data_IF_953710979380
#
_entry.id   IF_953710979380
#
_cell.length_a   1.000
_cell.length_b   1.000
_cell.length_c   1.000
_cell.angle_alpha   90.00
_cell.angle_beta   90.00
_cell.angle_gamma   90.00
#
_symmetry.space_group_name_H-M   'P 1'
#
loop_
_entity.id
_entity.type
_entity.pdbx_description
1 polymer ?
#
# COMPACT_ATOMS: atom_id res chain seq x y z
N UNK A 1 -21.75 -15.56 10.02
CA UNK A 1 -22.28 -13.97 9.60
C UNK A 1 -21.17 -13.33 9.63
N UNK A 2 -20.77 -13.45 8.53
CA UNK A 2 -19.50 -12.12 8.47
C UNK A 2 -19.92 -10.46 8.54
N UNK A 3 -19.51 -10.10 9.58
CA UNK A 3 -19.82 -8.58 10.01
C UNK A 3 -19.43 -7.92 8.76
N UNK A 4 -20.69 -6.50 7.85
CA UNK A 4 -19.97 -6.05 7.23
C UNK A 4 -18.84 -4.97 7.91
N UNK A 5 -17.86 -5.01 7.03
CA UNK A 5 -16.93 -4.21 7.26
C UNK A 5 -17.19 -2.73 7.68
N UNK A 6 -16.38 -2.49 8.96
CA UNK A 6 -16.76 -1.17 9.40
C UNK A 6 -16.03 -0.54 8.31
N UNK A 7 -16.98 0.96 7.73
CA UNK A 7 -16.34 1.98 6.83
C UNK A 7 -14.78 2.40 7.97
N UNK A 8 -14.92 2.65 8.92
CA UNK A 8 -13.56 2.63 10.17
C UNK A 8 -12.78 1.66 9.39
N UNK A 9 -12.55 0.14 9.41
CA UNK A 9 -11.55 -0.65 9.16
C UNK A 9 -10.86 -0.46 7.89
N UNK A 10 -12.34 -0.04 6.70
CA UNK A 10 -11.68 0.51 5.64
C UNK A 10 -10.90 2.15 5.02
N UNK A 11 -11.49 2.84 6.32
CA UNK A 11 -10.48 3.48 6.11
C UNK A 11 -9.37 3.77 7.18
N UNK A 12 -9.12 2.88 7.85
CA UNK A 12 -7.28 3.18 8.29
C UNK A 12 -6.61 2.67 7.15
N UNK A 13 -7.07 1.29 7.00
CA UNK A 13 -6.42 0.57 5.61
C UNK A 13 -6.04 1.74 4.38
N UNK A 14 -6.72 2.26 4.05
CA UNK A 14 -6.53 3.55 2.81
C UNK A 14 -5.67 4.60 3.50
N UNK A 15 -5.88 4.88 4.76
CA UNK A 15 -5.06 5.95 5.63
C UNK A 15 -3.77 5.53 5.15
N UNK A 16 -3.25 4.32 5.80
CA UNK A 16 -1.99 4.07 5.90
C UNK A 16 -1.16 3.94 4.14
N UNK A 17 -1.95 3.96 3.10
CA UNK A 17 -1.33 3.82 1.54
C UNK A 17 -1.40 5.62 1.73
N UNK A 18 -2.22 6.68 2.20
CA UNK A 18 -2.09 8.04 2.18
C UNK A 18 -0.95 8.66 2.70
N UNK A 19 -0.54 8.05 4.38
CA UNK A 19 0.48 8.27 4.57
C UNK A 19 1.75 7.99 3.71
N UNK A 20 1.64 6.44 3.42
CA UNK A 20 3.02 6.32 2.53
C UNK A 20 3.52 7.13 1.60
N UNK A 21 1.97 7.34 0.87
CA UNK A 21 2.40 8.21 -0.37
C UNK A 21 3.12 9.40 -0.08
N UNK A 22 2.44 10.04 0.60
CA UNK A 22 2.23 11.68 0.94
C UNK A 22 3.49 12.08 1.69
N UNK A 23 4.43 10.83 2.41
CA UNK A 23 5.90 10.86 3.13
C UNK A 23 6.77 10.55 2.08
N UNK A 24 6.56 9.95 1.03
CA UNK A 24 7.45 9.42 0.02
C UNK A 24 7.49 10.55 -1.36
N UNK A 25 6.79 11.90 -0.77
CA UNK A 25 6.56 12.83 -1.89
C UNK A 25 5.56 12.67 -2.94
N UNK A 26 4.78 11.87 -3.40
CA UNK A 26 3.31 11.30 -4.29
C UNK A 26 2.42 12.12 -3.65
N UNK A 27 1.46 12.93 -4.63
CA UNK A 27 0.53 13.24 -4.09
C UNK A 27 -0.50 12.90 -4.07
N UNK A 28 -1.07 12.49 -2.89
CA UNK A 28 -2.04 11.35 -2.72
C UNK A 28 -3.24 11.65 -2.29
N UNK A 29 -4.76 11.27 -2.55
CA UNK A 29 -6.13 11.91 -1.95
C UNK A 29 -7.10 10.51 -1.65
N UNK A 30 -8.17 10.54 -1.00
CA UNK A 30 -8.55 9.35 -0.25
C UNK A 30 -9.95 9.85 -0.68
N UNK A 31 -10.88 9.26 -1.81
CA UNK A 31 -11.88 9.44 -2.31
C UNK A 31 -12.83 8.59 -1.12
N UNK A 32 -14.38 8.82 -0.84
CA UNK A 32 -15.40 7.72 -0.85
C UNK A 32 -16.23 7.54 -1.93
N UNK A 33 -16.25 6.14 -2.46
CA UNK A 33 -16.87 5.99 -3.09
C UNK A 33 -18.66 5.90 -2.39
N UNK A 34 -19.32 6.52 -2.77
CA UNK A 34 -20.71 6.34 -2.07
C UNK A 34 -21.41 5.16 -2.58
N UNK A 35 -21.23 4.96 -4.18
CA UNK A 35 -22.05 3.73 -4.32
C UNK A 35 -21.44 2.52 -3.98
N UNK A 36 -20.20 2.39 -3.99
CA UNK A 36 -19.54 1.22 -3.51
C UNK A 36 -19.71 1.23 -1.67
N UNK A 37 -19.71 2.61 -1.55
CA UNK A 37 -19.48 2.31 0.31
C UNK A 37 -18.48 2.14 0.62
N UNK A 38 -16.86 2.14 -0.04
CA UNK A 38 -15.64 2.37 0.25
C UNK A 38 -14.96 3.42 -0.19
N UNK A 39 -14.11 3.49 0.53
CA UNK A 39 -12.75 4.55 0.85
C UNK A 39 -12.26 4.00 -0.82
N UNK A 40 -10.99 4.43 -1.72
CA UNK A 40 -10.44 4.53 -2.59
C UNK A 40 -9.14 5.29 -2.31
N UNK A 41 -7.77 4.95 -2.30
CA UNK A 41 -6.40 5.58 -2.15
C UNK A 41 -6.54 5.72 -3.65
N UNK A 42 -6.05 7.48 -4.10
CA UNK A 42 -5.35 7.42 -5.23
C UNK A 42 -4.26 7.86 -5.06
N UNK A 43 -2.72 7.80 -5.79
CA UNK A 43 -1.96 8.70 -5.60
C UNK A 43 -1.26 8.81 -7.11
N UNK A 44 -0.46 9.79 -7.52
CA UNK A 44 0.32 10.10 -8.99
C UNK A 44 1.41 9.56 -9.02
N UNK A 45 1.39 8.72 -9.93
CA UNK A 45 2.85 8.35 -10.90
C UNK A 45 3.97 9.20 -10.46
N UNK A 46 5.00 9.46 -10.13
CA UNK A 46 6.08 10.31 -9.94
C UNK A 46 7.19 9.87 -11.07
N UNK A 47 6.97 10.24 -12.23
CA UNK A 47 7.60 10.49 -13.26
C UNK A 47 8.88 11.14 -13.51
N UNK A 48 9.22 11.81 -12.44
CA UNK A 48 10.58 12.89 -11.75
C UNK A 48 11.43 12.00 -11.60
N UNK A 49 11.07 10.70 -10.81
CA UNK A 49 11.86 9.63 -10.40
C UNK A 49 12.61 8.48 -10.92
N UNK A 50 13.22 7.77 -10.96
CA UNK A 50 13.80 6.94 -11.88
C UNK A 50 12.96 5.62 -11.41
N UNK A 51 12.46 5.01 -12.55
CA UNK A 51 11.54 3.91 -12.78
C UNK A 51 11.69 3.27 -11.34
N UNK A 52 12.87 2.68 -10.91
CA UNK A 52 13.12 1.71 -10.15
C UNK A 52 12.66 2.23 -8.65
N UNK A 53 13.45 3.52 -8.41
CA UNK A 53 12.87 4.04 -7.27
C UNK A 53 11.59 4.33 -6.93
N UNK A 54 10.52 4.49 -7.88
CA UNK A 54 9.12 4.80 -8.44
C UNK A 54 8.84 3.51 -8.30
N UNK A 55 8.94 2.21 -8.25
CA UNK A 55 8.65 0.82 -8.36
C UNK A 55 8.64 0.64 -6.74
N UNK A 56 9.82 1.04 -6.05
CA UNK A 56 9.86 0.45 -4.81
C UNK A 56 9.51 1.21 -3.59
N UNK A 57 9.00 2.83 -4.34
CA UNK A 57 8.10 3.46 -3.04
C UNK A 57 6.68 2.85 -3.38
N UNK A 58 6.24 2.41 -4.45
CA UNK A 58 4.75 1.88 -5.06
C UNK A 58 4.70 0.36 -4.20
N UNK A 59 5.96 -0.12 -3.88
CA UNK A 59 5.97 -1.62 -3.33
C UNK A 59 5.55 -0.89 -1.60
N UNK A 60 6.20 0.22 -1.18
CA UNK A 60 6.07 0.35 0.35
C UNK A 60 5.05 1.02 0.48
N UNK A 61 4.16 1.76 -0.52
CA UNK A 61 3.26 2.12 -0.14
C UNK A 61 1.87 1.13 -0.40
N UNK A 62 2.21 0.06 -0.48
CA UNK A 62 1.34 -0.79 -0.90
C UNK A 62 1.20 -1.50 0.42
N UNK A 63 2.14 -1.86 0.98
CA UNK A 63 2.13 -2.29 2.24
C UNK A 63 1.70 -1.79 3.75
N UNK A 64 1.43 -0.22 3.13
CA UNK A 64 0.74 0.84 4.36
C UNK A 64 -0.59 0.81 4.53
N UNK A 65 -1.42 -0.06 3.78
CA UNK A 65 -2.95 -0.40 4.51
C UNK A 65 -2.53 -1.62 5.90
N UNK A 66 -1.74 -2.86 5.50
CA UNK A 66 -1.62 -3.87 6.46
C UNK A 66 -1.10 -3.07 7.65
N UNK A 67 0.14 -2.26 7.59
CA UNK A 67 0.38 -1.56 8.08
C UNK A 67 -0.16 -0.95 9.18
N UNK A 68 -1.04 0.12 8.82
CA UNK A 68 -1.60 0.79 9.29
C UNK A 68 -2.89 -0.24 10.28
N UNK A 69 -2.80 -1.07 9.71
CA UNK A 69 -4.20 -2.01 10.32
C UNK A 69 -3.39 -2.78 11.84
N UNK A 70 -2.05 -3.09 11.12
CA UNK A 70 -1.58 -3.85 12.34
C UNK A 70 -1.48 -2.80 13.75
N UNK A 71 -1.15 -1.13 13.67
CA UNK A 71 -0.91 -0.57 14.48
C UNK A 71 -2.22 -0.51 15.02
N UNK A 72 -3.39 -0.60 14.72
CA UNK A 72 -4.86 -0.33 15.29
C UNK A 72 -5.23 -1.52 15.89
N UNK A 73 -4.35 -2.51 15.37
CA UNK A 73 -4.98 -3.88 16.47
C UNK A 73 -6.24 -4.19 15.25
N UNK A 74 -6.48 -4.27 14.04
CA UNK A 74 -7.34 -4.38 12.80
C UNK A 74 -7.19 -5.86 12.47
N UNK A 75 -8.15 -6.78 12.37
CA UNK A 75 -7.44 -8.20 11.58
C UNK A 75 -7.31 -7.45 9.64
N UNK A 76 -6.99 -7.52 9.36
CA UNK A 76 -6.16 -6.94 7.83
C UNK A 76 -7.65 -8.06 6.85
N UNK A 77 -8.50 -7.85 6.20
CA UNK A 77 -9.31 -8.29 5.32
C UNK A 77 -9.25 -8.09 4.09
N UNK A 78 -8.31 -6.91 3.40
CA UNK A 78 -7.97 -6.51 1.76
C UNK A 78 -6.73 -6.43 1.84
N UNK A 79 -5.87 -7.45 1.92
CA UNK A 79 -4.51 -7.38 1.27
C UNK A 79 -4.24 -7.69 0.23
N UNK A 80 -5.88 -8.77 -0.18
CA UNK A 80 -5.04 -9.28 -1.62
C UNK A 80 -5.01 -8.35 -2.74
N UNK A 81 -5.48 -7.20 -2.69
CA UNK A 81 -5.70 -6.00 -4.04
C UNK A 81 -4.41 -5.64 -3.49
N UNK A 82 -3.43 -5.18 -2.39
CA UNK A 82 -2.67 -4.79 -2.12
C UNK A 82 -1.09 -5.60 -2.66
N UNK A 83 -1.67 -7.30 -2.32
CA UNK A 83 -0.54 -8.38 -2.70
C UNK A 83 -0.46 -8.21 -4.07
N UNK A 84 -1.15 -8.31 -5.21
CA UNK A 84 -2.04 -8.42 -6.65
C UNK A 84 -0.79 -7.01 -6.94
N UNK A 85 -1.39 -5.65 -6.25
CA UNK A 85 0.26 -4.18 -6.92
C UNK A 85 1.50 -4.93 -6.81
N UNK A 86 2.00 -5.29 -5.32
CA UNK A 86 2.98 -5.45 -4.27
C UNK A 86 3.72 -6.67 -5.34
N UNK A 87 2.83 -7.89 -5.48
CA UNK A 87 3.82 -8.68 -6.96
C UNK A 87 4.11 -7.90 -8.03
N UNK A 88 3.02 -7.46 -9.09
CA UNK A 88 3.10 -6.92 -9.96
C UNK A 88 4.22 -5.51 -10.45
N UNK A 89 4.73 -4.57 -9.14
CA UNK A 89 5.75 -4.02 -8.69
C UNK A 89 7.26 -4.52 -8.30
N UNK A 90 6.59 -5.30 -7.69
CA UNK A 90 8.15 -6.21 -7.32
C UNK A 90 8.62 -7.04 -8.43
N UNK A 91 7.62 -7.78 -9.50
CA UNK A 91 8.37 -8.34 -10.94
C UNK A 91 8.78 -7.57 -11.51
N UNK A 92 8.17 -6.28 -11.70
CA UNK A 92 9.22 -5.03 -12.80
C UNK A 92 10.53 -4.48 -12.23
N UNK A 93 10.67 -4.23 -10.90
CA UNK A 93 11.59 -3.87 -10.75
C UNK A 93 12.95 -5.16 -10.44
N UNK A 94 12.45 -6.46 -10.29
CA UNK A 94 13.23 -7.63 -10.87
C UNK A 94 13.51 -7.86 -11.82
N UNK A 95 12.95 -7.25 -12.76
CA UNK A 95 13.43 -7.24 -14.41
C UNK A 95 14.36 -5.76 -14.36
N UNK A 96 13.93 -4.97 -14.01
CA UNK A 96 14.83 -3.69 -14.24
C UNK A 96 16.31 -4.04 -13.89
N UNK A 97 16.47 -5.03 -12.50
CA UNK A 97 17.59 -5.36 -12.02
C UNK A 97 17.94 -6.46 -12.83
N UNK A 98 17.57 -6.90 -13.63
CA UNK A 98 18.10 -8.02 -14.54
C UNK A 98 18.02 -9.08 -13.66
N UNK A 99 17.51 -9.02 -12.41
CA UNK A 99 16.77 -10.62 -11.33
C UNK A 99 15.91 -11.21 -11.84
N UNK A 100 16.00 -12.84 -11.72
CA UNK A 100 15.04 -13.29 -11.45
C UNK A 100 13.95 -13.43 -10.86
N UNK A 101 12.89 -13.39 -10.81
CA UNK A 101 11.39 -12.77 -10.54
C UNK A 101 11.13 -14.19 -9.89
N UNK A 102 10.63 -14.60 -8.63
CA UNK A 102 10.82 -16.33 -8.82
C UNK A 102 9.50 -16.82 -8.55
N UNK A 103 7.95 -16.44 -8.74
CA UNK A 103 6.82 -16.05 -8.22
C UNK A 103 6.20 -16.01 -9.42
N UNK A 104 5.51 -17.12 -9.52
CA UNK A 104 4.54 -16.82 -10.94
C UNK A 104 2.91 -16.01 -10.86
N UNK A 105 2.90 -16.31 -9.12
CA UNK A 105 1.49 -16.02 -8.61
C UNK A 105 1.62 -15.02 -7.29
N UNK A 106 0.75 -14.06 -6.59
CA UNK A 106 0.55 -13.30 -5.94
C UNK A 106 1.14 -14.14 -4.25
N UNK A 107 0.36 -15.28 -4.42
CA UNK A 107 0.08 -15.88 -2.86
C UNK A 107 1.38 -16.87 -2.58
N UNK A 108 2.19 -17.15 -3.99
CA UNK A 108 3.35 -17.87 -4.14
C UNK A 108 4.52 -16.71 -2.38
N UNK A 109 4.19 -15.86 -2.98
CA UNK A 109 4.84 -14.42 -2.52
C UNK A 109 5.01 -14.85 -1.03
N UNK A 110 6.14 -15.89 -0.37
CA UNK A 110 6.14 -15.67 1.21
C UNK A 110 6.35 -14.18 1.63
N UNK A 111 6.04 -14.14 3.56
CA UNK A 111 5.57 -13.29 4.34
C UNK A 111 7.71 -12.39 3.89
N UNK A 112 8.15 -13.50 4.11
CA UNK A 112 9.76 -12.84 3.96
C UNK A 112 9.98 -11.91 2.60
N UNK A 113 9.74 -12.29 1.90
CA UNK A 113 9.59 -11.51 0.62
C UNK A 113 9.52 -10.27 0.65
N UNK A 114 8.02 -9.96 1.10
CA UNK A 114 8.08 -8.27 1.23
C UNK A 114 8.39 -7.84 2.46
N UNK A 115 8.89 -8.64 3.32
CA UNK A 115 9.04 -8.08 4.79
C UNK A 115 9.93 -6.76 4.43
N UNK A 116 10.86 -6.56 3.62
CA UNK A 116 11.39 -5.07 3.26
C UNK A 116 10.62 -3.80 2.97
N UNK A 117 10.19 -4.01 2.38
CA UNK A 117 8.29 -3.14 1.55
C UNK A 117 7.33 -3.08 3.22
N UNK A 118 7.26 -3.83 4.07
CA UNK A 118 6.52 -4.02 4.95
C UNK A 118 7.55 -2.77 6.28
N UNK A 119 8.69 -3.28 6.62
CA UNK A 119 9.30 -2.73 6.85
C UNK A 119 9.13 -1.10 7.20
N UNK A 120 9.76 -1.28 5.64
CA UNK A 120 10.21 0.64 5.44
C UNK A 120 8.74 1.14 5.20
N UNK A 121 7.11 0.41 5.13
CA UNK A 121 6.13 1.38 5.62
C UNK A 121 5.86 1.48 6.83
N UNK A 122 6.15 0.49 7.70
CA UNK A 122 6.09 0.80 9.18
C UNK A 122 7.18 1.93 9.96
N UNK A 123 8.12 1.91 9.19
CA UNK A 123 9.17 3.22 9.15
C UNK A 123 8.49 4.45 8.90
N UNK A 124 7.84 4.43 7.88
CA UNK A 124 7.40 5.58 7.40
C UNK A 124 6.55 5.98 8.54
N UNK A 125 5.72 5.25 8.70
CA UNK A 125 4.10 5.35 9.19
C UNK A 125 4.40 5.94 10.90
N UNK A 126 5.83 5.19 11.70
CA UNK A 126 6.36 5.55 12.92
C UNK A 126 6.38 7.15 13.11
N UNK A 127 6.65 7.98 12.06
CA UNK A 127 7.17 9.24 11.63
C UNK A 127 5.97 9.95 11.81
N UNK A 128 4.96 9.71 12.04
CA UNK A 128 3.91 10.49 11.88
C UNK A 128 3.23 10.94 10.79
N UNK A 129 2.00 11.57 10.19
CA UNK A 129 1.92 12.41 9.60
C UNK A 129 0.42 13.25 9.73
N UNK A 130 0.54 14.18 9.08
CA UNK A 130 -0.99 15.34 9.21
C UNK A 130 -1.71 14.80 7.60
N UNK A 131 -2.95 14.59 8.36
CA UNK A 131 -4.10 14.41 7.35
C UNK A 131 -4.88 15.31 7.14
N UNK A 132 -5.45 15.83 5.71
CA UNK A 132 -6.15 17.02 5.66
C UNK A 132 -7.17 16.75 4.74
N UNK A 133 -8.37 16.08 5.12
CA UNK A 133 -9.12 15.71 4.97
C UNK A 133 -10.17 16.50 4.07
N UNK A 134 -10.31 16.68 2.37
CA UNK A 134 -11.19 17.84 1.90
C UNK A 134 -12.28 16.74 1.71
N UNK A 135 -13.58 18.10 2.12
CA UNK A 135 -14.60 17.27 1.59
C UNK A 135 -15.60 18.29 0.89
#
# INVERSE_FOLDING_TARGET
>A
MSEARSTKNILVHELGHYLCAEKLGYKSEIIFDVAKKTFLNIFDIREDLPKAIDLKNQAIIACGGIVAEGLFGIESETFWGDMIHLFDVTKELANINGERFPYKKPYEMGIDFYSIYYNGAKIIESYGGKIILRF
#
